data_IF_770143591168
#
_entry.id   IF_770143591168
#
_cell.length_a   1.000
_cell.length_b   1.000
_cell.length_c   1.000
_cell.angle_alpha   90.00
_cell.angle_beta   90.00
_cell.angle_gamma   90.00
#
_symmetry.space_group_name_H-M   'P 1'
#
loop_
_entity.id
_entity.type
_entity.pdbx_description
1 polymer ?
#
# COMPACT_ATOMS: atom_id res chain seq x y z
N UNK A 1 38.87 -105.26 1.60
CA UNK A 1 37.85 -104.81 2.39
C UNK A 1 37.61 -103.88 2.65
N UNK A 2 37.36 -102.46 1.59
CA UNK A 2 36.02 -102.32 1.88
C UNK A 2 36.16 -100.91 2.39
N UNK A 3 36.10 -99.59 1.24
CA UNK A 3 35.98 -98.17 1.39
C UNK A 3 34.77 -97.63 2.54
N UNK A 4 34.56 -96.75 3.05
CA UNK A 4 34.76 -95.55 2.17
C UNK A 4 35.05 -94.51 3.28
N UNK A 5 35.11 -93.27 3.30
CA UNK A 5 34.92 -91.90 2.37
C UNK A 5 35.22 -90.78 3.05
N UNK A 6 35.96 -89.68 2.61
CA UNK A 6 35.17 -88.13 3.29
C UNK A 6 34.57 -87.54 2.72
N UNK A 7 33.18 -87.31 3.51
CA UNK A 7 32.20 -86.85 3.24
C UNK A 7 32.66 -85.29 3.59
N UNK A 8 32.34 -84.56 1.99
CA UNK A 8 32.66 -82.93 2.14
C UNK A 8 31.53 -82.40 2.28
N UNK A 9 31.62 -81.11 3.73
CA UNK A 9 30.92 -80.30 4.14
C UNK A 9 31.60 -79.12 3.61
N UNK A 10 31.06 -78.53 2.01
CA UNK A 10 31.46 -77.22 1.64
C UNK A 10 30.46 -76.19 2.20
N UNK A 11 30.68 -75.28 2.28
CA UNK A 11 30.55 -74.16 3.06
C UNK A 11 29.20 -73.26 2.61
N UNK A 12 28.22 -73.81 3.57
CA UNK A 12 26.65 -72.87 3.15
C UNK A 12 26.74 -71.71 3.71
N UNK A 13 27.47 -71.55 5.03
CA UNK A 13 27.15 -70.42 5.93
C UNK A 13 27.86 -68.93 5.01
N UNK A 14 28.34 -69.28 3.94
CA UNK A 14 29.32 -67.97 3.54
C UNK A 14 28.90 -67.44 1.95
N UNK A 15 27.88 -67.97 1.64
CA UNK A 15 26.85 -67.56 0.45
C UNK A 15 25.94 -67.14 0.83
N UNK A 16 25.07 -67.33 2.25
CA UNK A 16 24.14 -66.19 2.01
C UNK A 16 24.01 -65.07 3.22
N UNK A 17 25.27 -64.68 3.76
CA UNK A 17 25.86 -63.44 3.90
C UNK A 17 26.74 -62.58 2.73
N UNK A 18 26.95 -63.22 2.08
CA UNK A 18 27.22 -62.51 0.83
C UNK A 18 26.05 -62.09 0.06
N UNK A 19 24.59 -62.49 0.11
CA UNK A 19 23.76 -62.18 -0.81
C UNK A 19 22.82 -60.96 -0.02
N UNK A 20 22.50 -60.98 1.34
CA UNK A 20 22.33 -60.20 2.11
C UNK A 20 23.23 -58.80 2.01
N UNK A 21 23.94 -59.14 2.10
CA UNK A 21 25.17 -57.80 1.91
C UNK A 21 25.00 -56.80 0.63
N UNK A 22 25.05 -57.81 -0.35
CA UNK A 22 24.51 -57.06 -1.77
C UNK A 22 23.08 -56.37 -1.86
N UNK A 23 22.09 -57.71 -1.10
CA UNK A 23 20.69 -56.41 -1.33
C UNK A 23 20.73 -55.01 -0.14
N UNK A 24 21.46 -55.56 0.89
CA UNK A 24 21.52 -54.32 1.76
C UNK A 24 22.48 -53.22 0.94
N UNK A 25 23.51 -53.65 0.46
CA UNK A 25 24.49 -52.18 -0.38
C UNK A 25 23.42 -51.68 -1.41
N UNK A 26 22.73 -52.40 -2.25
CA UNK A 26 22.42 -51.79 -3.58
C UNK A 26 20.86 -51.08 -2.77
N UNK A 27 19.79 -51.25 -2.12
CA UNK A 27 18.95 -51.01 -1.33
C UNK A 27 19.16 -49.55 -0.63
N UNK A 28 20.94 -49.52 0.08
CA UNK A 28 21.17 -48.75 0.46
C UNK A 28 21.75 -47.05 -0.77
N UNK A 29 22.63 -47.91 -1.87
CA UNK A 29 22.72 -47.01 -2.59
C UNK A 29 21.55 -46.56 -3.56
N UNK A 30 20.57 -47.25 -3.63
CA UNK A 30 19.07 -46.38 -4.19
C UNK A 30 18.88 -45.40 -3.16
N UNK A 31 18.44 -45.65 -1.89
CA UNK A 31 17.89 -44.37 -0.79
C UNK A 31 19.00 -43.32 -0.99
N UNK A 32 20.09 -43.54 -1.28
CA UNK A 32 21.06 -42.38 -1.79
C UNK A 32 20.81 -41.53 -2.62
N UNK A 33 20.61 -42.10 -3.59
CA UNK A 33 20.35 -41.84 -5.65
C UNK A 33 19.12 -41.32 -5.15
N UNK A 34 17.69 -41.76 -4.69
CA UNK A 34 16.65 -41.20 -3.70
C UNK A 34 16.72 -39.65 -3.20
N UNK A 35 17.83 -39.85 -2.01
CA UNK A 35 18.12 -38.77 -1.30
C UNK A 35 18.67 -37.78 -1.90
N UNK A 36 19.87 -37.83 -3.05
CA UNK A 36 20.26 -37.23 -3.24
C UNK A 36 19.31 -35.91 -4.56
N UNK A 37 18.89 -36.99 -5.43
CA UNK A 37 17.75 -36.83 -5.86
C UNK A 37 16.89 -35.46 -5.67
N UNK A 38 16.01 -35.78 -4.36
CA UNK A 38 14.93 -35.24 -3.78
C UNK A 38 16.00 -33.96 -3.59
N UNK A 39 17.10 -33.78 -2.65
CA UNK A 39 17.87 -32.87 -2.36
C UNK A 39 18.36 -31.74 -3.92
N UNK A 40 18.20 -32.01 -4.45
CA UNK A 40 18.47 -31.44 -5.54
C UNK A 40 17.57 -30.71 -6.28
N UNK A 41 16.11 -31.43 -6.07
CA UNK A 41 15.22 -30.90 -6.85
C UNK A 41 15.07 -29.93 -5.56
N UNK A 42 14.74 -29.85 -4.58
CA UNK A 42 13.98 -29.37 -3.48
C UNK A 42 14.90 -27.98 -3.61
N UNK A 43 16.40 -28.33 -3.81
CA UNK A 43 17.40 -27.19 -3.64
C UNK A 43 17.12 -26.20 -4.59
N UNK A 44 16.40 -26.82 -5.94
CA UNK A 44 16.24 -25.95 -7.35
C UNK A 44 15.38 -25.46 -7.31
N UNK A 45 14.14 -26.02 -6.83
CA UNK A 45 12.27 -25.33 -6.72
C UNK A 45 13.08 -23.97 -5.26
N UNK A 46 13.22 -24.20 -4.59
CA UNK A 46 13.90 -23.07 -3.69
C UNK A 46 14.64 -21.98 -4.02
N UNK A 47 15.47 -22.23 -4.62
CA UNK A 47 16.66 -21.58 -5.34
C UNK A 47 15.51 -20.57 -6.47
N UNK A 48 14.81 -20.98 -7.57
CA UNK A 48 14.05 -20.62 -8.09
C UNK A 48 12.85 -19.89 -7.94
N UNK A 49 12.12 -20.38 -6.70
CA UNK A 49 11.05 -19.87 -5.98
C UNK A 49 12.07 -18.34 -5.08
N UNK A 50 12.82 -18.39 -4.74
CA UNK A 50 13.26 -16.86 -3.94
C UNK A 50 13.76 -15.97 -4.86
N UNK A 51 14.33 -16.43 -6.17
CA UNK A 51 15.09 -15.62 -7.02
C UNK A 51 13.86 -14.66 -8.16
N UNK A 52 12.74 -15.57 -8.00
CA UNK A 52 11.56 -14.98 -8.88
C UNK A 52 10.58 -13.94 -7.97
N UNK A 53 10.78 -14.31 -6.65
CA UNK A 53 10.19 -13.34 -5.17
C UNK A 53 11.05 -11.99 -5.35
N UNK A 54 12.35 -12.18 -5.16
CA UNK A 54 13.14 -11.32 -5.39
C UNK A 54 13.38 -10.43 -6.44
N UNK A 55 13.15 -10.71 -7.42
CA UNK A 55 12.77 -10.10 -9.17
C UNK A 55 11.88 -8.96 -8.80
N UNK A 56 10.39 -9.66 -8.33
CA UNK A 56 9.15 -9.18 -8.29
C UNK A 56 9.18 -7.91 -7.17
N UNK A 57 9.77 -8.06 -6.01
CA UNK A 57 9.70 -7.40 -5.00
C UNK A 57 11.10 -6.25 -5.63
N UNK A 58 11.73 -6.60 -6.17
CA UNK A 58 12.87 -5.08 -7.31
C UNK A 58 12.04 -4.25 -7.96
N UNK A 59 11.66 -4.84 -8.78
CA UNK A 59 10.15 -4.20 -10.09
C UNK A 59 9.19 -3.77 -9.34
N UNK A 60 8.84 -3.85 -8.17
CA UNK A 60 7.87 -3.14 -7.48
C UNK A 60 8.57 -2.50 -7.00
N UNK A 61 9.82 -2.48 -6.22
CA UNK A 61 10.49 -1.29 -5.69
C UNK A 61 10.70 -0.10 -7.42
N UNK A 62 11.09 -0.82 -8.44
CA UNK A 62 11.09 0.78 -8.96
C UNK A 62 10.05 1.18 -9.49
N UNK A 63 8.48 0.31 -9.77
CA UNK A 63 7.51 0.87 -9.48
C UNK A 63 6.30 1.68 -8.69
N UNK A 64 7.11 1.79 -7.51
CA UNK A 64 6.77 2.26 -6.61
C UNK A 64 7.55 3.42 -6.62
N UNK A 65 9.09 3.74 -7.29
CA UNK A 65 9.13 5.23 -6.98
C UNK A 65 9.08 5.27 -8.53
N UNK A 66 8.52 5.25 -9.42
CA UNK A 66 7.41 5.31 -10.84
C UNK A 66 6.46 5.99 -10.53
N UNK A 67 5.68 5.49 -9.52
CA UNK A 67 4.53 5.92 -9.34
C UNK A 67 4.35 7.09 -8.47
N UNK A 68 5.40 7.24 -7.10
CA UNK A 68 5.87 8.98 -6.51
C UNK A 68 6.20 9.77 -7.94
N UNK A 69 7.21 9.48 -8.47
CA UNK A 69 7.46 10.71 -9.16
C UNK A 69 6.83 10.67 -10.38
N UNK A 70 5.84 10.21 -10.92
CA UNK A 70 4.91 10.35 -11.66
C UNK A 70 4.11 11.36 -11.22
N UNK A 71 3.73 11.22 -9.85
CA UNK A 71 2.78 11.74 -8.77
C UNK A 71 2.97 12.84 -8.95
N UNK A 72 4.48 13.09 -8.55
CA UNK A 72 5.10 15.13 -8.60
C UNK A 72 5.33 15.51 -10.32
N UNK A 73 5.28 14.74 -11.13
CA UNK A 73 5.28 15.11 -12.03
C UNK A 73 4.02 15.68 -12.75
N UNK A 74 2.80 15.29 -12.81
CA UNK A 74 1.42 15.12 -12.82
C UNK A 74 0.97 16.73 -11.68
N UNK A 75 1.34 16.77 -10.72
CA UNK A 75 0.83 17.45 -9.68
C UNK A 75 1.76 18.62 -10.62
N UNK A 76 3.00 19.19 -10.50
CA UNK A 76 3.52 19.96 -11.00
C UNK A 76 3.18 20.27 -12.63
N UNK A 77 2.80 19.47 -13.38
CA UNK A 77 2.40 20.08 -14.56
C UNK A 77 1.09 20.77 -14.62
N UNK A 78 0.34 19.83 -13.69
CA UNK A 78 -1.13 20.70 -13.56
C UNK A 78 -0.95 22.53 -12.78
N UNK A 79 0.00 22.24 -11.70
CA UNK A 79 0.65 23.69 -11.44
C UNK A 79 1.09 24.64 -12.19
N UNK A 80 1.61 24.35 -13.29
CA UNK A 80 1.84 25.28 -14.23
C UNK A 80 0.48 25.60 -15.25
N UNK A 81 -0.31 24.28 -15.60
CA UNK A 81 -1.27 25.04 -16.75
C UNK A 81 -2.23 25.40 -15.78
N UNK A 82 -2.73 25.27 -14.54
CA UNK A 82 -3.72 26.25 -13.95
C UNK A 82 -3.36 27.94 -14.13
N UNK A 83 -2.44 28.64 -14.29
CA UNK A 83 -2.07 29.42 -13.47
C UNK A 83 -2.20 30.38 -12.41
N UNK A 84 -2.52 29.86 -11.46
CA UNK A 84 -2.94 29.86 -9.98
C UNK A 84 -2.20 30.28 -9.08
N UNK A 85 -2.76 31.26 -7.97
CA UNK A 85 -1.57 31.61 -6.91
C UNK A 85 -2.15 31.82 -5.67
N UNK A 86 -3.95 31.96 -5.55
CA UNK A 86 -4.38 31.24 -4.82
C UNK A 86 -4.35 30.19 -3.78
N UNK A 87 -3.31 29.98 -2.53
CA UNK A 87 -3.50 29.07 -1.59
C UNK A 87 -4.53 27.89 -1.49
N UNK A 88 -5.80 28.18 -2.11
CA UNK A 88 -6.71 27.27 -1.50
C UNK A 88 -6.92 26.58 -2.73
N UNK A 89 -7.20 26.91 -4.02
CA UNK A 89 -6.90 26.54 -5.43
C UNK A 89 -5.90 25.19 -5.17
N UNK A 90 -4.60 25.99 -5.28
CA UNK A 90 -3.20 25.02 -5.06
C UNK A 90 -3.20 23.99 -3.86
N UNK A 91 -3.94 23.70 -2.92
CA UNK A 91 -4.16 23.31 -2.15
C UNK A 91 -4.88 22.02 -2.68
N UNK A 92 -6.08 22.27 -3.99
CA UNK A 92 -6.99 21.46 -3.80
C UNK A 92 -6.29 20.61 -5.11
N UNK A 93 -5.41 21.73 -5.88
CA UNK A 93 -4.90 20.80 -6.91
C UNK A 93 -4.00 19.90 -6.71
N UNK A 94 -2.98 20.38 -5.75
CA UNK A 94 -2.23 19.16 -5.20
C UNK A 94 -2.31 17.88 -4.73
N UNK A 95 -3.77 18.01 -3.90
CA UNK A 95 -4.39 17.05 -3.33
C UNK A 95 -4.97 16.22 -4.59
N UNK A 96 -5.59 16.80 -5.51
CA UNK A 96 -6.25 16.09 -7.05
C UNK A 96 -5.25 14.96 -6.74
N UNK A 97 -3.73 15.43 -7.43
CA UNK A 97 -2.94 14.88 -8.32
C UNK A 97 -1.94 13.98 -7.79
N UNK A 98 -1.37 14.53 -6.04
CA UNK A 98 -1.12 13.81 -4.96
C UNK A 98 -1.97 12.82 -4.33
N UNK A 99 -2.78 12.63 -4.19
CA UNK A 99 -4.01 12.29 -3.48
C UNK A 99 -3.46 12.23 -2.03
N UNK A 100 -2.47 13.27 -1.56
CA UNK A 100 -2.37 13.48 -0.15
C UNK A 100 -3.40 13.96 0.70
N UNK A 101 -3.30 13.18 1.81
CA UNK A 101 -4.71 13.89 2.67
C UNK A 101 -4.02 14.96 3.35
N UNK A 102 -3.09 14.69 3.80
CA UNK A 102 -2.19 16.45 4.13
C UNK A 102 -1.41 17.25 3.60
N UNK A 103 -1.67 18.40 3.14
CA UNK A 103 -0.91 19.71 2.69
C UNK A 103 -0.94 20.88 4.01
N UNK A 104 0.42 20.74 3.65
CA UNK A 104 0.95 22.61 4.17
C UNK A 104 1.69 22.95 3.26
N UNK A 105 0.65 24.90 4.25
CA UNK A 105 1.07 25.42 2.97
C UNK A 105 2.27 26.47 4.31
N UNK A 106 3.66 26.77 3.80
CA UNK A 106 4.18 27.85 4.25
C UNK A 106 4.46 29.27 3.79
N UNK A 107 3.82 30.15 4.10
CA UNK A 107 3.56 31.75 3.83
C UNK A 107 4.60 32.09 3.57
N UNK A 108 5.39 32.07 4.25
CA UNK A 108 6.73 32.93 4.60
C UNK A 108 7.72 32.24 3.32
N UNK A 109 7.51 31.19 2.78
CA UNK A 109 8.71 30.64 1.92
C UNK A 109 7.44 30.22 0.56
N UNK A 110 6.28 30.47 0.35
CA UNK A 110 5.58 30.30 -0.45
C UNK A 110 5.79 28.66 -0.87
N UNK A 111 5.42 27.94 0.05
CA UNK A 111 5.88 26.41 -0.10
C UNK A 111 4.92 25.64 0.64
N UNK A 112 4.86 24.13 -0.20
CA UNK A 112 3.74 23.18 -0.13
C UNK A 112 4.18 22.28 -0.20
N UNK A 113 3.72 21.31 1.05
CA UNK A 113 4.17 20.11 1.23
C UNK A 113 3.11 19.28 1.57
N UNK A 114 3.12 17.98 0.71
CA UNK A 114 1.89 17.08 0.42
C UNK A 114 3.11 15.80 1.16
N UNK A 115 2.16 15.03 1.81
CA UNK A 115 2.41 14.22 2.80
C UNK A 115 1.50 12.89 2.03
N UNK A 116 2.22 11.64 1.34
CA UNK A 116 1.10 10.94 0.99
C UNK A 116 1.67 9.26 1.46
N UNK A 117 1.06 8.41 2.04
CA UNK A 117 1.64 7.00 1.31
C UNK A 117 1.58 6.12 0.59
N UNK A 118 2.43 5.63 -0.33
CA UNK A 118 2.44 4.98 -1.76
C UNK A 118 2.83 3.70 -1.57
N UNK A 119 1.92 3.12 -2.37
CA UNK A 119 2.29 1.40 -2.18
C UNK A 119 2.10 0.40 -3.77
N UNK A 120 2.48 -0.63 -3.68
CA UNK A 120 2.50 -1.34 -5.12
C UNK A 120 2.84 -2.73 -4.16
N UNK A 121 1.58 -3.82 -4.46
CA UNK A 121 1.86 -5.20 -5.11
C UNK A 121 2.51 -5.66 -5.18
N UNK A 122 3.09 -7.18 -4.65
CA UNK A 122 3.79 -7.60 -5.72
C UNK A 122 3.47 -9.25 -5.63
N UNK A 123 4.29 -10.07 -6.39
CA UNK A 123 3.63 -11.66 -6.22
C UNK A 123 4.49 -12.35 -5.36
N UNK A 124 4.97 -12.90 -4.38
CA UNK A 124 5.74 -13.59 -3.78
C UNK A 124 5.28 -15.31 -4.48
N UNK A 125 6.57 -16.13 -4.72
CA UNK A 125 6.85 -17.00 -5.34
C UNK A 125 7.10 -18.28 -4.03
N UNK A 126 6.22 -19.42 -3.54
CA UNK A 126 6.99 -20.04 -2.87
C UNK A 126 6.76 -21.64 -3.28
N UNK A 127 7.31 -22.75 -2.50
CA UNK A 127 7.02 -24.18 -3.10
C UNK A 127 5.42 -24.41 -3.05
N UNK A 128 5.08 -23.99 -2.46
CA UNK A 128 3.75 -24.47 -2.15
C UNK A 128 2.62 -23.51 -2.44
N UNK A 129 2.83 -22.41 -3.22
CA UNK A 129 1.70 -21.87 -3.61
C UNK A 129 1.78 -20.57 -3.51
N UNK A 130 2.33 -19.49 -4.68
CA UNK A 130 2.06 -18.01 -4.52
C UNK A 130 1.09 -17.14 -3.54
N UNK A 131 1.76 -15.94 -3.09
CA UNK A 131 0.68 -14.61 -2.35
C UNK A 131 0.99 -13.47 -3.11
N UNK A 132 0.65 -12.27 -2.69
CA UNK A 132 0.75 -10.91 -2.41
C UNK A 132 1.57 -10.63 -1.44
N UNK A 133 1.91 -9.86 -1.77
CA UNK A 133 2.81 -8.51 -0.69
C UNK A 133 3.10 -7.74 -1.24
N UNK A 134 2.81 -6.26 -0.29
CA UNK A 134 2.95 -5.22 -0.20
C UNK A 134 3.60 -4.65 0.28
N UNK A 135 5.15 -3.68 -0.79
CA UNK A 135 5.72 -2.85 -0.53
C UNK A 135 5.12 -1.16 -0.29
N UNK A 136 5.51 -0.80 0.48
CA UNK A 136 5.01 1.25 0.75
C UNK A 136 5.72 2.08 1.18
N UNK A 137 6.00 3.22 0.63
CA UNK A 137 6.55 4.43 1.00
C UNK A 137 6.03 5.86 1.32
N UNK A 138 6.78 6.18 1.95
CA UNK A 138 5.84 7.80 2.34
C UNK A 138 6.98 8.71 1.75
N UNK A 139 5.81 9.15 0.63
CA UNK A 139 6.49 10.04 -0.28
C UNK A 139 5.96 11.52 0.36
N UNK A 140 6.76 12.26 0.22
CA UNK A 140 6.96 13.83 1.18
C UNK A 140 7.41 14.64 -0.52
N UNK A 141 6.33 15.33 -0.75
CA UNK A 141 6.24 16.59 -2.31
C UNK A 141 6.15 18.18 -1.47
N UNK A 142 7.43 18.49 -2.17
CA UNK A 142 7.71 19.69 -1.42
C UNK A 142 7.54 20.96 -2.97
N UNK A 143 6.79 21.89 -3.07
CA UNK A 143 5.98 22.37 -4.43
C UNK A 143 7.00 23.94 -3.61
N UNK A 144 7.65 24.73 -4.42
CA UNK A 144 8.26 25.69 -4.42
C UNK A 144 8.46 26.88 -5.67
N UNK A 145 7.57 27.92 -5.39
CA UNK A 145 7.03 28.81 -6.28
C UNK A 145 8.34 29.51 -6.71
N UNK A 146 8.88 29.43 -7.60
CA UNK A 146 10.24 30.30 -8.39
C UNK A 146 9.75 31.78 -8.62
N UNK A 147 10.72 32.55 -8.43
CA UNK A 147 10.54 34.45 -8.67
C UNK A 147 9.97 34.43 -10.12
N UNK A 148 10.25 33.24 -11.03
CA UNK A 148 9.76 33.70 -12.37
C UNK A 148 8.63 32.97 -13.00
N UNK A 149 8.15 32.29 -11.54
CA UNK A 149 6.59 31.76 -11.40
C UNK A 149 6.68 30.50 -11.91
N UNK A 150 8.28 29.87 -11.60
CA UNK A 150 7.86 28.70 -12.37
C UNK A 150 7.71 27.56 -10.40
N UNK A 151 6.75 26.39 -11.07
CA UNK A 151 7.20 25.68 -10.14
C UNK A 151 7.83 24.19 -9.51
N UNK A 152 8.98 24.32 -8.61
CA UNK A 152 9.41 23.27 -8.56
C UNK A 152 9.26 22.49 -7.55
N UNK A 153 9.08 20.97 -7.77
CA UNK A 153 8.98 20.15 -7.07
C UNK A 153 10.10 19.30 -6.49
N UNK A 154 10.41 18.87 -5.23
CA UNK A 154 11.23 18.15 -4.66
C UNK A 154 10.35 16.94 -3.90
N UNK A 155 11.04 16.15 -4.08
CA UNK A 155 10.47 14.38 -3.51
C UNK A 155 11.08 13.99 -2.93
N UNK A 156 11.17 13.45 -1.52
CA UNK A 156 11.62 12.96 -1.10
C UNK A 156 10.82 11.69 -0.42
N UNK A 157 11.69 9.97 -0.43
CA UNK A 157 10.74 9.12 0.02
C UNK A 157 11.10 8.69 1.35
N UNK A 158 10.12 8.19 2.66
CA UNK A 158 10.51 7.92 3.83
C UNK A 158 10.28 6.70 4.24
N UNK A 159 9.79 5.98 5.29
CA UNK A 159 9.59 4.63 5.78
C UNK A 159 8.47 4.90 5.92
N UNK A 160 7.42 4.41 6.11
CA UNK A 160 5.84 4.11 5.84
C UNK A 160 5.34 4.93 7.29
N UNK A 161 6.33 4.77 8.17
CA UNK A 161 5.86 5.35 9.58
C UNK A 161 5.76 6.83 9.22
N UNK A 162 6.94 7.65 8.64
CA UNK A 162 6.67 8.61 8.82
C UNK A 162 5.47 9.68 7.77
N UNK A 163 4.42 8.75 7.69
CA UNK A 163 3.27 9.13 6.92
C UNK A 163 1.72 8.94 8.00
N UNK A 164 2.81 8.30 8.55
CA UNK A 164 1.20 7.86 10.02
C UNK A 164 0.37 8.75 10.07
N UNK A 165 0.67 9.95 10.69
CA UNK A 165 -0.42 11.04 10.83
C UNK A 165 -1.24 11.42 9.56
N UNK A 166 -0.41 11.37 8.30
CA UNK A 166 -1.11 11.98 7.25
C UNK A 166 -2.49 10.55 6.39
N UNK A 167 -1.19 9.67 6.77
CA UNK A 167 -2.38 8.29 6.15
C UNK A 167 -3.72 7.69 7.98
N UNK A 168 -3.51 8.43 8.79
CA UNK A 168 -4.81 8.41 9.92
C UNK A 168 -5.88 9.42 9.38
N UNK A 169 -5.15 10.29 8.63
CA UNK A 169 -6.29 11.63 8.20
C UNK A 169 -7.00 11.26 7.10
N UNK A 170 -6.12 10.48 6.36
CA UNK A 170 -6.65 9.93 5.20
C UNK A 170 -7.76 8.96 5.41
N UNK A 171 -7.67 8.40 6.58
CA UNK A 171 -8.61 7.05 7.05
C UNK A 171 -9.63 7.44 7.47
N UNK A 172 -9.94 8.93 8.13
CA UNK A 172 -10.76 9.47 8.45
C UNK A 172 -11.63 10.37 7.53
N UNK A 173 -11.20 11.25 6.67
CA UNK A 173 -11.46 11.55 5.08
C UNK A 173 -12.21 10.56 4.38
N UNK A 174 -11.71 9.37 4.25
CA UNK A 174 -12.66 8.35 3.34
C UNK A 174 -14.16 7.99 4.07
N UNK A 175 -13.15 7.72 5.67
CA UNK A 175 -14.46 7.33 6.45
C UNK A 175 -15.93 8.41 6.26
N UNK A 176 -15.43 9.63 6.63
CA UNK A 176 -16.27 10.55 6.34
C UNK A 176 -17.04 10.66 5.39
N UNK A 177 -16.58 9.97 3.78
CA UNK A 177 -16.79 10.05 2.50
C UNK A 177 -17.81 9.12 2.66
N UNK A 178 -17.55 7.89 2.83
CA UNK A 178 -18.49 6.42 2.86
C UNK A 178 -19.90 6.79 3.66
N UNK A 179 -19.60 7.34 4.63
CA UNK A 179 -21.03 8.14 5.34
C UNK A 179 -21.93 8.75 4.85
N UNK A 180 -21.14 10.02 4.11
CA UNK A 180 -21.79 11.16 3.19
C UNK A 180 -22.51 10.40 2.15
N UNK A 181 -21.76 9.01 1.49
CA UNK A 181 -22.28 8.40 0.05
C UNK A 181 -23.74 7.52 1.02
N UNK A 182 -23.75 7.32 1.83
CA UNK A 182 -25.11 6.39 2.18
C UNK A 182 -26.13 7.47 2.75
N UNK A 183 -25.46 8.52 2.87
CA UNK A 183 -26.81 9.79 3.02
C UNK A 183 -28.06 9.96 2.36
N UNK A 184 -29.05 9.62 2.69
CA UNK A 184 -30.35 10.18 2.13
C UNK A 184 -30.73 11.43 2.10
N UNK A 185 -30.39 11.99 3.34
CA UNK A 185 -30.98 13.26 3.99
C UNK A 185 -30.42 14.60 3.37
N UNK A 186 -30.87 15.52 3.41
CA UNK A 186 -30.17 17.03 2.84
C UNK A 186 -29.51 17.36 4.64
N UNK A 187 -28.11 17.58 4.37
CA UNK A 187 -27.47 18.07 5.89
C UNK A 187 -27.41 19.98 5.96
N UNK A 188 -28.99 20.35 6.22
CA UNK A 188 -28.75 22.11 6.15
C UNK A 188 -27.96 22.48 6.96
N UNK A 189 -27.44 22.00 8.03
CA UNK A 189 -27.10 22.53 9.28
C UNK A 189 -25.86 21.93 9.84
N UNK A 190 -24.63 22.53 10.73
CA UNK A 190 -23.61 22.37 11.57
C UNK A 190 -24.17 21.27 12.08
N UNK A 191 -24.88 21.01 13.00
CA UNK A 191 -25.57 20.10 13.99
C UNK A 191 -25.77 18.59 13.18
N UNK A 192 -26.57 19.11 11.74
CA UNK A 192 -27.28 17.49 11.51
C UNK A 192 -25.63 16.93 10.83
N UNK A 193 -25.06 17.59 10.08
CA UNK A 193 -23.33 17.54 9.45
C UNK A 193 -22.84 16.60 10.52
N UNK A 194 -22.43 17.28 12.03
CA UNK A 194 -21.75 16.68 12.63
C UNK A 194 -22.26 15.60 13.19
N UNK A 195 -23.65 15.44 13.71
CA UNK A 195 -24.43 14.18 14.13
C UNK A 195 -24.46 13.00 12.98
N UNK A 196 -24.79 13.15 11.92
CA UNK A 196 -24.60 12.66 10.62
C UNK A 196 -22.85 11.84 10.23
N UNK A 197 -21.65 12.72 10.75
CA UNK A 197 -20.65 12.54 10.63
C UNK A 197 -19.76 11.59 12.40
N UNK A 198 -20.59 12.05 13.33
CA UNK A 198 -20.58 11.64 14.65
C UNK A 198 -20.79 10.13 14.64
N UNK A 199 -21.59 9.89 13.92
CA UNK A 199 -21.84 7.98 13.76
C UNK A 199 -20.78 7.24 12.82
N UNK A 200 -19.68 7.71 12.56
CA UNK A 200 -18.47 7.02 12.19
C UNK A 200 -17.83 6.58 13.46
N UNK A 201 -17.99 6.42 14.47
CA UNK A 201 -17.64 5.75 15.76
C UNK A 201 -15.75 6.66 16.64
N UNK A 202 -15.55 6.75 17.39
CA UNK A 202 -15.62 8.22 18.09
C UNK A 202 -14.83 9.34 17.23
N UNK A 203 -15.20 10.19 16.87
CA UNK A 203 -13.95 11.14 17.04
C UNK A 203 -14.30 12.66 17.05
N UNK A 204 -13.98 12.93 18.08
CA UNK A 204 -13.59 14.14 18.81
C UNK A 204 -12.06 14.67 17.98
N UNK A 205 -12.03 14.23 16.98
CA UNK A 205 -10.75 14.04 15.47
C UNK A 205 -11.48 14.93 14.61
N UNK A 206 -12.99 15.33 13.95
CA UNK A 206 -13.42 15.46 13.48
C UNK A 206 -14.05 16.51 13.73
N UNK A 207 -13.96 18.15 13.42
CA UNK A 207 -14.55 19.21 13.92
C UNK A 207 -15.55 19.91 12.81
N UNK A 208 -16.94 19.69 12.50
CA UNK A 208 -17.50 20.51 11.42
C UNK A 208 -17.37 21.91 11.49
N UNK A 209 -16.66 22.61 10.59
CA UNK A 209 -16.70 24.30 11.38
C UNK A 209 -17.97 24.91 10.36
N UNK A 210 -18.41 24.66 8.85
CA UNK A 210 -19.45 25.63 8.32
C UNK A 210 -19.88 24.39 7.43
N UNK A 211 -21.08 24.85 7.51
CA UNK A 211 -21.86 23.57 6.09
C UNK A 211 -22.60 24.92 5.26
N UNK A 212 -22.16 25.21 4.02
CA UNK A 212 -22.78 26.00 2.71
C UNK A 212 -23.85 25.06 1.70
N UNK A 213 -24.68 25.62 1.56
CA UNK A 213 -24.97 25.77 0.25
C UNK A 213 -25.69 25.88 -0.64
N UNK A 214 -25.29 25.47 -2.04
CA UNK A 214 -25.94 26.13 -3.30
C UNK A 214 -26.77 25.58 -3.94
N UNK A 215 -27.45 25.81 -5.41
CA UNK A 215 -28.41 24.49 -5.63
C UNK A 215 -28.44 23.54 -6.16
N UNK A 216 -27.34 23.32 -6.14
CA UNK A 216 -26.88 21.54 -6.72
C UNK A 216 -25.94 21.10 -5.35
N UNK A 217 -25.47 21.40 -4.51
CA UNK A 217 -24.49 20.98 -3.76
C UNK A 217 -24.40 21.35 -2.45
N UNK A 218 -24.10 20.35 -1.70
CA UNK A 218 -24.13 20.56 0.08
C UNK A 218 -22.48 20.90 0.36
N UNK A 219 -21.89 21.92 0.85
CA UNK A 219 -20.16 21.91 0.84
C UNK A 219 -20.34 21.94 2.63
N UNK A 220 -19.56 21.09 3.59
CA UNK A 220 -19.72 21.07 4.63
C UNK A 220 -17.99 20.84 4.71
N UNK A 221 -17.55 22.08 5.43
CA UNK A 221 -16.05 22.29 5.77
C UNK A 221 -15.73 21.58 7.03
N UNK A 222 -14.66 20.61 7.43
CA UNK A 222 -14.28 19.88 8.71
C UNK A 222 -13.06 19.88 8.78
N UNK A 223 -12.74 20.33 10.07
CA UNK A 223 -11.20 19.77 10.31
C UNK A 223 -10.87 18.77 10.70
N UNK A 224 -9.93 17.77 10.29
CA UNK A 224 -9.53 16.23 10.53
C UNK A 224 -8.35 16.46 11.25
N UNK A 225 -8.13 15.96 12.19
CA UNK A 225 -7.07 15.70 13.30
C UNK A 225 -6.17 14.28 13.48
N UNK A 226 -5.24 14.07 13.58
CA UNK A 226 -4.90 12.83 13.31
C UNK A 226 -4.94 12.35 15.20
N UNK A 227 -4.64 11.13 16.09
CA UNK A 227 -4.85 10.52 17.18
C UNK A 227 -4.12 11.36 17.98
N UNK A 228 -2.48 11.46 17.15
CA UNK A 228 -1.70 12.11 18.48
C UNK A 228 -1.76 13.78 18.51
N UNK A 229 -3.16 14.21 17.45
CA UNK A 229 -2.83 15.66 17.44
C UNK A 229 -1.95 16.61 17.16
N UNK A 230 -1.60 15.96 16.21
CA UNK A 230 0.46 16.15 15.87
C UNK A 230 0.18 17.19 14.60
N UNK A 231 -1.04 16.55 13.96
CA UNK A 231 -1.12 17.06 12.25
C UNK A 231 -2.62 17.51 12.11
N UNK A 232 -3.38 18.69 11.86
CA UNK A 232 -4.65 18.93 11.50
C UNK A 232 -4.75 19.25 10.18
N UNK A 233 -5.82 19.05 9.51
CA UNK A 233 -6.60 19.09 8.17
C UNK A 233 -7.68 19.38 7.80
N UNK A 234 -7.85 20.23 6.99
CA UNK A 234 -9.31 21.21 6.73
C UNK A 234 -9.49 20.38 5.51
N UNK A 235 -10.83 19.76 5.58
CA UNK A 235 -11.36 19.41 4.03
C UNK A 235 -12.55 19.88 4.06
N UNK A 236 -13.16 19.75 2.45
CA UNK A 236 -13.94 20.73 1.91
C UNK A 236 -15.06 19.16 1.48
N UNK A 237 -15.90 18.84 2.01
CA UNK A 237 -16.55 17.38 1.42
C UNK A 237 -18.04 18.00 0.91
N UNK A 238 -18.52 17.61 -0.54
CA UNK A 238 -18.97 17.79 -0.75
C UNK A 238 -19.91 16.43 -1.37
N UNK A 239 -21.05 17.07 -1.40
CA UNK A 239 -22.53 16.55 -1.60
C UNK A 239 -23.55 17.15 -2.40
N UNK A 240 -23.80 16.24 -3.64
CA UNK A 240 -25.09 16.55 -4.24
C UNK A 240 -26.30 16.59 -3.66
N UNK A 241 -26.85 17.46 -4.01
CA UNK A 241 -28.46 17.88 -3.29
C UNK A 241 -29.01 16.54 -3.92
N UNK A 242 -30.05 16.32 -3.02
CA UNK A 242 -31.36 14.72 -3.44
C UNK A 242 -32.32 15.91 -4.54
N UNK A 243 -32.67 15.38 -5.92
CA UNK A 243 -33.43 15.96 -6.44
C UNK A 243 -32.83 16.23 -7.87
N UNK A 244 -31.35 16.03 -7.71
CA UNK A 244 -30.62 16.35 -9.08
C UNK A 244 -30.73 14.52 -10.35
N UNK A 245 -30.78 14.98 -11.07
CA UNK A 245 -31.22 14.01 -11.80
C UNK A 245 -30.39 13.16 -12.27
N UNK A 246 -29.08 13.36 -11.86
CA UNK A 246 -27.44 13.14 -12.30
C UNK A 246 -26.87 12.68 -10.91
N UNK A 247 -26.59 11.54 -10.24
CA UNK A 247 -25.95 11.20 -9.26
C UNK A 247 -24.52 11.69 -9.64
N UNK A 248 -24.17 12.62 -9.00
CA UNK A 248 -22.61 12.83 -8.77
C UNK A 248 -22.11 12.46 -7.52
N UNK A 249 -21.21 12.03 -7.67
CA UNK A 249 -19.91 11.48 -5.98
C UNK A 249 -20.08 12.42 -5.16
N UNK A 250 -19.98 12.19 -3.87
CA UNK A 250 -20.01 12.68 -2.81
C UNK A 250 -17.79 12.73 -3.13
N UNK A 251 -17.22 14.19 -3.08
CA UNK A 251 -16.20 14.52 -2.83
C UNK A 251 -15.75 14.26 -1.66
N UNK A 252 -14.48 15.04 -1.46
CA UNK A 252 -13.59 14.96 -0.22
C UNK A 252 -12.12 15.52 -0.59
N UNK A 253 -11.88 16.97 -0.63
CA UNK A 253 -10.43 17.56 -0.63
C UNK A 253 -10.36 18.12 -0.05
N UNK A 254 -8.76 18.04 0.44
CA UNK A 254 -8.63 19.08 1.29
C UNK A 254 -8.15 20.36 1.00
N UNK A 255 -8.12 21.14 2.04
CA UNK A 255 -8.38 22.74 1.69
C UNK A 255 -7.32 23.23 2.48
N UNK A 256 -6.71 24.21 2.08
CA UNK A 256 -5.71 25.31 3.02
C UNK A 256 -6.50 25.81 4.24
N UNK A 257 -7.76 26.15 4.23
CA UNK A 257 -8.49 26.90 5.75
C UNK A 257 -9.84 26.04 5.80
N UNK A 258 -10.62 25.79 7.28
CA UNK A 258 -11.68 25.46 7.57
C UNK A 258 -12.68 27.05 7.95
#
# INVERSE_FOLDING_TARGET
>A
MTSPGPVGGTPVKKRIERSITGGCLVFLVLLIMVGVSLVTVVGYVLWSTGNTTEKNRTAAEAELHDLINRAALESAGALRASAATDPATLTALIGKHTEAPVITYDAAHKKFTAVVEKATDYQRVNMLGGGSDRIAACGIFTYTLGPDRTWRVDVTTRETTACLPSSEVGHLARGAREVLEGLDDDLTTVTQARRALDRTRPLGRLTVRKVTHDKRTTTISALLTDTAQTVDQCFLLTLPRPGNQVPSPVTVTPASSC
#
